data_IF_947279859572
#
_entry.id   IF_947279859572
#
_cell.length_a   1.000
_cell.length_b   1.000
_cell.length_c   1.000
_cell.angle_alpha   90.00
_cell.angle_beta   90.00
_cell.angle_gamma   90.00
#
_symmetry.space_group_name_H-M   'P 1'
#
loop_
_entity.id
_entity.type
_entity.pdbx_description
1 polymer ?
#
# COMPACT_ATOMS: atom_id res chain seq x y z
N UNK A 1 17.83 35.76 23.96
CA UNK A 1 19.26 35.05 23.40
C UNK A 1 19.21 33.61 23.81
N UNK A 2 19.29 33.18 24.72
CA UNK A 2 18.76 31.99 25.71
C UNK A 2 17.71 31.32 25.23
N UNK A 3 16.80 31.51 24.56
CA UNK A 3 15.33 30.84 24.17
C UNK A 3 15.73 30.58 22.73
N UNK A 4 16.08 31.08 22.14
CA UNK A 4 16.53 30.95 20.57
C UNK A 4 17.67 29.71 20.71
N UNK A 5 18.43 29.86 21.22
CA UNK A 5 19.58 28.68 21.76
C UNK A 5 18.90 27.00 21.99
N UNK A 6 17.88 27.42 22.83
CA UNK A 6 17.19 25.90 23.45
C UNK A 6 16.19 25.81 21.94
N UNK A 7 15.70 26.91 21.59
CA UNK A 7 14.93 25.94 20.35
C UNK A 7 15.75 25.21 18.96
N UNK A 8 16.97 26.10 18.88
CA UNK A 8 17.83 25.31 17.53
C UNK A 8 17.97 24.19 18.68
N UNK A 9 18.78 23.96 19.54
CA UNK A 9 18.97 22.71 20.24
C UNK A 9 17.96 21.36 19.89
N UNK A 10 16.59 22.45 20.30
CA UNK A 10 15.33 20.80 20.00
C UNK A 10 15.47 20.60 18.93
N UNK A 11 15.29 21.72 17.69
CA UNK A 11 15.36 21.33 16.02
C UNK A 11 16.23 20.51 16.19
N UNK A 12 17.40 20.70 16.50
CA UNK A 12 18.82 19.51 15.46
C UNK A 12 18.79 18.46 16.58
N UNK A 13 18.04 18.32 17.96
CA UNK A 13 17.69 17.03 18.02
C UNK A 13 17.22 16.40 17.80
N UNK A 14 15.68 16.36 17.32
CA UNK A 14 14.84 15.87 16.33
C UNK A 14 15.41 15.83 15.04
N UNK A 15 15.78 16.74 14.41
CA UNK A 15 16.69 16.22 13.26
C UNK A 15 17.47 15.00 13.41
N UNK A 16 18.25 14.73 14.03
CA UNK A 16 19.15 13.67 14.29
C UNK A 16 18.57 12.63 14.62
N UNK A 17 17.77 12.70 15.83
CA UNK A 17 16.67 11.29 15.98
C UNK A 17 16.12 10.94 14.67
N UNK A 18 15.19 12.08 14.23
CA UNK A 18 15.22 11.34 12.61
C UNK A 18 15.67 10.99 11.52
N UNK A 19 17.11 11.39 11.28
CA UNK A 19 18.25 10.72 10.66
C UNK A 19 18.32 9.24 10.93
N UNK A 20 18.65 9.20 12.56
CA UNK A 20 19.01 7.67 12.99
C UNK A 20 17.96 6.59 12.34
N UNK A 21 16.52 7.60 13.06
CA UNK A 21 15.73 6.20 12.63
C UNK A 21 15.40 6.02 11.47
N UNK A 22 15.73 6.71 10.44
CA UNK A 22 15.33 6.43 8.55
C UNK A 22 16.97 5.67 8.48
N UNK A 23 17.70 6.14 8.99
CA UNK A 23 19.47 5.10 8.64
C UNK A 23 19.03 3.48 9.01
N UNK A 24 17.81 3.10 10.53
CA UNK A 24 18.22 1.87 10.75
C UNK A 24 16.84 1.35 9.91
N UNK A 25 15.83 1.99 9.58
CA UNK A 25 14.92 1.11 8.65
C UNK A 25 14.74 1.60 7.05
N UNK A 26 15.58 1.10 6.60
CA UNK A 26 15.92 1.24 4.84
C UNK A 26 14.13 1.23 4.63
N UNK A 27 13.74 2.12 3.82
CA UNK A 27 12.62 1.52 3.32
C UNK A 27 11.25 2.32 4.02
N UNK A 28 11.77 2.70 5.34
CA UNK A 28 10.49 3.69 5.97
C UNK A 28 10.47 4.99 5.73
N UNK A 29 10.94 5.68 5.14
CA UNK A 29 10.87 7.01 4.29
C UNK A 29 9.97 6.69 3.32
N UNK A 30 10.42 5.87 2.13
CA UNK A 30 9.70 5.77 0.79
C UNK A 30 7.88 5.05 0.49
N UNK A 31 7.38 4.39 2.17
CA UNK A 31 6.86 3.82 2.76
C UNK A 31 5.67 5.27 3.23
N UNK A 32 6.52 6.16 4.15
CA UNK A 32 5.15 7.08 4.66
C UNK A 32 5.17 8.53 3.72
N UNK A 33 6.51 8.68 2.85
CA UNK A 33 6.57 9.51 2.03
C UNK A 33 5.83 9.29 0.61
N UNK A 34 5.49 8.07 0.29
CA UNK A 34 4.71 7.87 -0.71
C UNK A 34 5.63 7.71 -2.44
N UNK A 35 6.99 7.65 -2.15
CA UNK A 35 7.51 6.79 -4.01
C UNK A 35 7.65 5.70 -3.91
N UNK A 36 6.25 5.43 -4.22
CA UNK A 36 6.02 3.75 -4.63
C UNK A 36 5.95 3.37 -6.21
N UNK A 37 6.01 4.46 -6.79
CA UNK A 37 6.39 4.67 -8.19
C UNK A 37 7.34 4.74 -8.94
N UNK A 38 8.55 4.87 -8.15
CA UNK A 38 9.71 5.40 -8.55
C UNK A 38 10.75 4.14 -8.94
N UNK A 39 10.35 2.99 -8.15
CA UNK A 39 11.42 2.05 -8.19
C UNK A 39 10.85 0.45 -7.88
N UNK A 40 9.99 0.23 -7.76
CA UNK A 40 9.12 -0.91 -8.15
C UNK A 40 8.18 -1.36 -8.86
N UNK A 41 8.40 -1.88 -10.31
CA UNK A 41 7.17 -2.55 -11.34
C UNK A 41 6.17 -2.30 -11.16
N UNK A 42 5.03 -2.21 -11.85
CA UNK A 42 4.00 -2.75 -11.34
C UNK A 42 3.73 -4.19 -12.21
N UNK A 43 2.76 -4.58 -10.90
CA UNK A 43 2.31 -6.27 -11.70
C UNK A 43 1.73 -5.85 -13.11
N UNK A 44 1.94 -6.65 -14.36
CA UNK A 44 1.78 -6.37 -15.70
C UNK A 44 -0.14 -6.50 -15.71
N UNK A 45 -1.14 -6.92 -14.54
CA UNK A 45 -2.35 -7.78 -14.68
C UNK A 45 -2.60 -6.13 -13.52
N UNK A 46 -2.13 -4.92 -13.28
CA UNK A 46 -3.17 -4.00 -12.85
C UNK A 46 -3.94 -3.78 -13.81
N UNK A 47 -4.97 -3.46 -12.24
CA UNK A 47 -6.49 -3.04 -13.30
C UNK A 47 -7.28 -4.52 -13.97
N UNK A 48 -6.90 -5.75 -13.18
CA UNK A 48 -7.47 -7.42 -13.58
C UNK A 48 -7.91 -7.75 -12.18
N UNK A 49 -8.96 -8.44 -11.89
CA UNK A 49 -9.24 -8.82 -10.89
C UNK A 49 -9.45 -10.26 -11.09
N UNK A 50 -8.45 -10.33 -9.84
CA UNK A 50 -7.89 -11.91 -10.10
C UNK A 50 -8.49 -13.31 -8.62
N UNK A 51 -8.53 -14.35 -9.01
CA UNK A 51 -9.11 -15.10 -7.75
C UNK A 51 -8.04 -15.17 -6.67
N UNK A 52 -8.21 -15.05 -5.83
CA UNK A 52 -7.71 -15.02 -4.43
C UNK A 52 -7.99 -16.48 -3.98
N UNK A 53 -7.30 -17.85 -5.03
CA UNK A 53 -7.36 -18.97 -4.09
C UNK A 53 -6.68 -19.51 -3.09
N UNK A 54 -5.82 -19.22 -3.21
CA UNK A 54 -3.99 -19.82 -2.01
C UNK A 54 -4.21 -19.08 -0.93
N UNK A 55 -5.02 -17.74 -0.88
CA UNK A 55 -5.17 -16.81 0.89
C UNK A 55 -5.73 -17.82 1.66
N UNK A 56 -5.78 -18.40 2.92
CA UNK A 56 -6.52 -18.53 4.17
C UNK A 56 -7.90 -17.94 3.69
N UNK A 57 -8.01 -16.39 3.49
CA UNK A 57 -9.43 -15.90 3.39
C UNK A 57 -9.76 -16.21 2.30
N UNK A 58 -9.33 -17.01 1.16
CA UNK A 58 -9.49 -17.11 -0.12
C UNK A 58 -10.25 -18.56 0.13
N UNK A 59 -9.81 -19.34 0.54
CA UNK A 59 -10.39 -20.74 1.09
C UNK A 59 -11.35 -20.73 1.94
N UNK A 60 -11.56 -19.55 3.07
CA UNK A 60 -12.75 -19.68 3.71
C UNK A 60 -13.79 -19.21 3.31
N UNK A 61 -13.81 -18.07 2.07
CA UNK A 61 -14.95 -17.46 1.27
C UNK A 61 -15.36 -18.66 0.48
N UNK A 62 -14.17 -19.71 -0.20
CA UNK A 62 -14.68 -20.77 -0.87
C UNK A 62 -15.64 -22.08 -0.18
N UNK A 63 -15.31 -21.90 1.10
CA UNK A 63 -16.43 -22.98 1.67
C UNK A 63 -17.53 -21.95 1.83
N UNK A 64 -17.91 -21.07 1.72
CA UNK A 64 -19.08 -19.95 1.93
C UNK A 64 -19.83 -20.29 0.89
N UNK A 65 -18.81 -20.93 -0.26
CA UNK A 65 -19.68 -20.74 -1.69
C UNK A 65 -19.46 -19.45 -2.44
N UNK A 66 -18.16 -18.15 -1.80
CA UNK A 66 -17.89 -16.96 -2.25
C UNK A 66 -16.65 -17.10 -2.69
N UNK A 67 -16.20 -16.54 -3.91
CA UNK A 67 -15.18 -16.65 -4.73
C UNK A 67 -14.62 -14.82 -4.72
N UNK A 68 -13.26 -14.97 -3.74
CA UNK A 68 -12.96 -13.86 -3.35
C UNK A 68 -11.78 -13.31 -4.53
N UNK A 69 -11.61 -11.91 -4.84
CA UNK A 69 -11.18 -11.72 -5.79
C UNK A 69 -10.11 -10.29 -5.40
N UNK A 70 -9.45 -10.06 -5.83
CA UNK A 70 -8.29 -8.88 -5.51
C UNK A 70 -7.63 -8.41 -6.72
N UNK A 71 -7.83 -6.92 -6.63
CA UNK A 71 -7.05 -6.12 -7.79
C UNK A 71 -6.41 -5.19 -7.27
N UNK A 72 -4.87 -5.11 -8.05
CA UNK A 72 -4.20 -3.70 -8.04
C UNK A 72 -4.53 -2.58 -8.67
N UNK A 73 -5.00 -1.64 -7.93
CA UNK A 73 -5.34 -0.49 -8.93
C UNK A 73 -4.56 1.14 -8.73
N UNK A 74 -3.87 1.42 -9.45
CA UNK A 74 -3.36 2.97 -9.73
C UNK A 74 -4.29 4.13 -9.67
N UNK A 75 -4.69 4.65 -8.43
CA UNK A 75 -5.33 5.80 -7.82
C UNK A 75 -4.50 6.75 -8.31
N UNK A 76 -4.67 7.97 -9.91
CA UNK A 76 -3.70 8.54 -10.09
C UNK A 76 -4.74 10.33 -9.44
N UNK A 77 -3.84 10.80 -8.88
CA UNK A 77 -4.91 11.85 -8.27
C UNK A 77 -4.70 13.23 -9.09
N UNK A 78 -6.04 13.61 -9.50
CA UNK A 78 -6.18 14.56 -10.44
C UNK A 78 -4.55 15.85 -10.38
N UNK A 79 -4.06 16.11 -9.89
CA UNK A 79 -3.34 17.33 -9.48
C UNK A 79 -1.64 17.22 -9.78
N UNK A 80 -1.31 18.37 -9.47
CA UNK A 80 0.37 18.68 -9.80
C UNK A 80 1.06 18.29 -8.44
N UNK A 81 0.03 18.01 -6.98
CA UNK A 81 0.90 17.32 -6.18
C UNK A 81 0.08 15.84 -5.33
N UNK A 82 -0.65 15.36 -6.72
CA UNK A 82 -1.32 13.91 -6.29
C UNK A 82 -0.36 13.11 -6.31
N UNK A 83 0.12 12.42 -5.23
CA UNK A 83 1.00 11.20 -5.01
C UNK A 83 0.25 9.79 -5.16
N UNK A 84 0.50 9.49 -6.76
CA UNK A 84 -0.17 8.20 -7.41
C UNK A 84 0.53 7.17 -6.47
N UNK A 85 -0.84 6.45 -6.32
CA UNK A 85 -0.86 5.42 -5.04
C UNK A 85 -1.28 4.31 -6.04
N UNK A 86 -0.92 2.87 -5.43
CA UNK A 86 -1.31 1.72 -5.42
C UNK A 86 -2.37 1.38 -4.67
N UNK A 87 -3.63 0.61 -4.95
CA UNK A 87 -4.28 0.45 -3.92
C UNK A 87 -5.25 -0.78 -4.25
N UNK A 88 -5.00 -2.18 -3.22
CA UNK A 88 -5.71 -3.30 -3.34
C UNK A 88 -6.99 -2.96 -2.93
N UNK A 89 -7.74 -3.41 -3.85
CA UNK A 89 -9.25 -3.74 -3.76
C UNK A 89 -9.37 -4.94 -3.90
N UNK A 90 -10.21 -5.42 -2.87
CA UNK A 90 -11.15 -6.86 -2.64
C UNK A 90 -12.35 -7.01 -2.68
N UNK A 91 -12.93 -8.23 -3.41
CA UNK A 91 -14.68 -8.34 -3.54
C UNK A 91 -14.50 -9.63 -3.27
N UNK A 92 -15.53 -9.91 -2.99
CA UNK A 92 -16.11 -11.35 -2.77
C UNK A 92 -17.57 -11.44 -3.26
N UNK A 93 -17.49 -12.63 -5.13
CA UNK A 93 -18.32 -12.39 -6.39
C UNK A 93 -18.77 -13.77 -5.54
N UNK A 94 -20.33 -14.06 -5.90
CA UNK A 94 -21.17 -15.46 -5.92
C UNK A 94 -20.91 -16.56 -6.97
N UNK A 95 -21.36 -17.54 -6.88
CA UNK A 95 -21.33 -17.99 -8.46
C UNK A 95 -21.86 -17.90 -9.52
N UNK A 96 -23.05 -16.67 -9.39
CA UNK A 96 -23.51 -15.95 -10.78
C UNK A 96 -22.60 -15.09 -11.11
N UNK A 97 -21.44 -14.70 -10.11
CA UNK A 97 -20.65 -13.02 -10.52
C UNK A 97 -21.15 -11.72 -9.79
N UNK A 98 -22.41 -12.33 -8.90
CA UNK A 98 -23.16 -10.99 -8.57
C UNK A 98 -21.78 -10.86 -7.41
N UNK A 99 -21.62 -9.40 -6.66
CA UNK A 99 -20.44 -8.82 -5.59
C UNK A 99 -21.61 -8.63 -4.66
N UNK A 100 -21.18 -9.73 -3.71
CA UNK A 100 -21.96 -9.66 -2.05
C UNK A 100 -21.56 -8.67 -1.66
N UNK A 101 -19.85 -8.63 -1.36
CA UNK A 101 -19.00 -8.10 -0.44
C UNK A 101 -18.00 -7.48 -1.18
N UNK A 102 -17.90 -6.09 -0.46
CA UNK A 102 -16.04 -5.59 -0.75
C UNK A 102 -15.75 -5.48 0.69
N UNK A 103 -14.21 -5.56 0.64
CA UNK A 103 -13.11 -5.23 1.37
C UNK A 103 -12.78 -3.48 1.39
N UNK A 104 -12.58 -2.57 2.43
CA UNK A 104 -11.89 -1.37 2.66
C UNK A 104 -11.05 -1.62 1.47
N UNK A 105 -10.64 -0.07 0.41
CA UNK A 105 -9.27 -0.23 -0.28
C UNK A 105 -8.40 0.29 1.08
N UNK A 106 -7.49 -0.90 0.36
CA UNK A 106 -5.68 -0.39 0.74
C UNK A 106 -5.02 -0.35 0.87
N UNK A 107 -4.06 0.62 0.98
CA UNK A 107 -2.72 0.75 0.49
C UNK A 107 -2.20 -0.28 0.11
N UNK A 108 -1.38 -0.90 -1.31
CA UNK A 108 -0.86 -1.53 -1.68
C UNK A 108 0.84 -1.41 -0.83
N UNK A 109 1.24 -2.52 -0.47
CA UNK A 109 2.90 -2.29 0.05
C UNK A 109 3.34 -2.77 -1.03
N UNK A 110 5.09 -2.36 -0.81
CA UNK A 110 5.74 -3.01 -1.98
C UNK A 110 6.37 -4.61 -1.87
N UNK A 111 6.30 -5.13 -0.64
CA UNK A 111 6.33 -6.79 -0.41
C UNK A 111 5.29 -6.99 -1.32
N UNK A 112 4.05 -6.61 -1.73
CA UNK A 112 2.63 -7.51 -2.55
C UNK A 112 2.70 -7.20 -3.48
N UNK A 113 3.26 -5.37 -3.90
CA UNK A 113 3.74 -5.10 -5.63
C UNK A 113 4.41 -6.08 -5.75
N UNK A 114 5.54 -6.89 -5.14
CA UNK A 114 6.58 -7.35 -5.59
C UNK A 114 6.26 -8.72 -5.70
N UNK A 115 5.62 -9.24 -5.22
CA UNK A 115 4.74 -10.87 -5.24
C UNK A 115 4.29 -11.43 -6.37
N UNK A 116 3.22 -10.04 -6.38
CA UNK A 116 2.42 -10.31 -7.62
C UNK A 116 3.16 -9.54 -9.19
N UNK A 117 4.40 -8.73 -9.02
CA UNK A 117 5.11 -8.63 -10.48
C UNK A 117 5.79 -9.93 -10.58
N UNK A 118 5.86 -11.26 -9.71
CA UNK A 118 6.37 -12.43 -10.08
C UNK A 118 5.92 -12.85 -10.97
#
# INVERSE_FOLDING_TARGET
>A
MTIALYVIGLIAAIAIYLAVVFTQVPGAFEERFGKLFGVTPLPPDCGEWKADEASSVGMAARAEGLRREVRFWVDEPGGALGRRRVLRQVRYVDAGGQVVRTEPDQRATRSELRQASR
#
